data_IF_561560855568
#
_entry.id   IF_561560855568
#
_cell.length_a   1.000
_cell.length_b   1.000
_cell.length_c   1.000
_cell.angle_alpha   90.00
_cell.angle_beta   90.00
_cell.angle_gamma   90.00
#
_symmetry.space_group_name_H-M   'P 1'
#
loop_
_entity.id
_entity.type
_entity.pdbx_description
1 polymer ?
#
# COMPACT_ATOMS: atom_id res chain seq x y z
N UNK A 1 -26.45 -12.61 -12.06
CA UNK A 1 -25.83 -12.95 -10.89
C UNK A 1 -25.83 -11.60 -10.68
N UNK A 2 -25.77 -11.46 -8.60
CA UNK A 2 -25.55 -10.02 -8.35
C UNK A 2 -24.72 -8.97 -8.07
N UNK A 3 -24.48 -7.60 -8.24
CA UNK A 3 -23.97 -6.60 -8.51
C UNK A 3 -22.92 -6.68 -7.05
N UNK A 4 -21.76 -6.56 -6.79
CA UNK A 4 -21.15 -6.56 -6.09
C UNK A 4 -19.75 -5.66 -5.86
N UNK A 5 -19.74 -4.13 -5.91
CA UNK A 5 -19.02 -2.88 -6.16
C UNK A 5 -17.55 -3.53 -5.28
N UNK A 6 -16.34 -3.52 -5.51
CA UNK A 6 -15.01 -3.74 -4.94
C UNK A 6 -15.52 -2.74 -4.20
N UNK A 7 -15.51 -2.71 -3.15
CA UNK A 7 -14.77 -1.59 -1.92
C UNK A 7 -13.51 -1.27 -2.17
N UNK A 8 -13.76 -0.04 -2.60
CA UNK A 8 -12.15 0.22 -3.17
C UNK A 8 -11.65 0.67 -1.62
N UNK A 9 -11.60 0.67 -0.87
CA UNK A 9 -11.36 1.49 0.42
C UNK A 9 -10.58 -0.04 1.66
N UNK A 10 -10.70 -1.36 0.72
CA UNK A 10 -9.53 -2.76 1.59
C UNK A 10 -8.86 -3.36 0.49
N UNK A 11 -8.27 -2.36 -0.49
CA UNK A 11 -7.42 -3.10 -1.48
C UNK A 11 -6.46 -3.19 -0.57
N UNK A 12 -5.86 -4.61 -0.54
CA UNK A 12 -4.73 -5.21 -0.20
C UNK A 12 -3.50 -5.09 -0.98
N UNK A 13 -2.83 -4.01 -1.03
CA UNK A 13 -1.29 -3.84 -1.98
C UNK A 13 -0.35 -5.25 -2.00
N UNK A 14 -0.36 -5.57 -0.67
CA UNK A 14 0.88 -6.43 -0.26
C UNK A 14 0.32 -7.33 0.56
N UNK A 15 -0.24 -9.10 -0.07
CA UNK A 15 -0.74 -9.93 0.25
C UNK A 15 0.48 -10.69 1.24
N UNK A 16 1.39 -10.33 1.09
CA UNK A 16 2.93 -11.08 1.73
C UNK A 16 2.68 -10.60 3.42
N UNK A 17 2.72 -9.38 3.41
CA UNK A 17 2.12 -8.30 5.16
C UNK A 17 1.26 -7.78 5.22
N UNK A 18 0.14 -8.60 4.16
CA UNK A 18 -1.23 -8.07 4.34
C UNK A 18 -1.25 -6.35 4.49
N UNK A 19 -0.75 -5.82 3.73
CA UNK A 19 -0.76 -4.33 3.66
C UNK A 19 -1.80 -3.28 3.17
N UNK A 20 -2.46 -2.60 3.39
CA UNK A 20 -3.51 -2.19 2.90
C UNK A 20 -3.23 -0.69 2.31
N UNK A 21 -3.87 -0.39 1.15
CA UNK A 21 -3.79 1.39 0.40
C UNK A 21 -3.76 2.06 1.61
N UNK A 22 -5.42 2.18 2.01
CA UNK A 22 -5.45 2.51 3.56
C UNK A 22 -3.97 3.43 4.65
N UNK A 23 -3.25 1.98 4.77
CA UNK A 23 -2.37 1.78 5.47
C UNK A 23 -1.11 2.92 4.91
N UNK A 24 -0.91 2.85 3.77
CA UNK A 24 0.04 3.77 3.10
C UNK A 24 -0.13 4.75 2.83
N UNK A 25 -1.84 5.05 2.68
CA UNK A 25 -1.96 6.56 3.03
C UNK A 25 -2.07 7.20 4.16
N UNK A 26 -2.51 6.66 5.19
CA UNK A 26 -1.92 7.28 6.02
C UNK A 26 -0.57 7.13 6.78
N UNK A 27 0.40 6.82 5.82
CA UNK A 27 1.65 7.11 6.07
C UNK A 27 2.54 8.02 5.38
N UNK A 28 2.11 8.06 4.05
CA UNK A 28 1.90 9.45 3.57
C UNK A 28 1.28 10.48 4.18
N UNK A 29 0.80 10.27 4.82
CA UNK A 29 -0.21 11.83 6.01
C UNK A 29 0.21 11.68 7.38
N UNK A 30 1.58 11.17 7.64
CA UNK A 30 2.82 11.57 8.27
C UNK A 30 3.62 11.73 7.73
N UNK A 31 4.13 12.38 6.71
CA UNK A 31 5.20 12.58 5.47
C UNK A 31 6.18 11.73 5.66
N UNK A 32 5.50 10.14 5.51
CA UNK A 32 6.40 8.51 5.46
C UNK A 32 6.25 8.23 4.35
N UNK A 33 6.60 9.35 3.14
CA UNK A 33 6.27 8.79 1.73
C UNK A 33 7.45 8.49 0.90
N UNK A 34 8.24 7.48 1.80
CA UNK A 34 9.77 6.47 1.69
C UNK A 34 9.69 5.58 1.39
N UNK A 35 9.98 4.68 0.45
CA UNK A 35 10.03 3.23 0.16
C UNK A 35 10.39 2.45 1.16
N UNK A 36 11.94 3.33 1.87
CA UNK A 36 12.27 2.33 3.24
C UNK A 36 11.42 2.58 4.84
N UNK A 37 11.10 4.10 4.16
CA UNK A 37 10.64 3.68 5.83
C UNK A 37 8.78 2.93 5.53
N UNK A 38 8.12 3.13 4.45
CA UNK A 38 6.96 2.00 4.08
C UNK A 38 7.23 0.99 4.44
N UNK A 39 8.25 0.51 4.09
CA UNK A 39 9.14 -0.59 4.27
C UNK A 39 9.17 -1.49 5.64
N UNK A 40 9.63 -0.34 6.16
CA UNK A 40 10.08 -0.49 7.73
C UNK A 40 8.89 -0.51 8.65
N UNK A 41 7.85 0.47 7.97
CA UNK A 41 6.53 0.84 9.15
C UNK A 41 5.33 -0.44 8.67
N UNK A 42 5.58 -0.79 6.93
CA UNK A 42 4.19 -2.29 7.06
C UNK A 42 5.07 -3.54 7.01
N UNK A 43 6.49 -3.56 6.65
CA UNK A 43 6.75 -4.68 6.50
C UNK A 43 6.72 -4.87 4.92
N UNK A 44 5.80 -4.61 3.91
CA UNK A 44 5.84 -4.49 2.35
C UNK A 44 7.39 -4.20 2.02
N UNK A 45 7.07 -4.92 0.86
CA UNK A 45 8.72 -5.13 -0.07
C UNK A 45 9.34 -5.94 0.50
N UNK A 46 9.79 -6.44 1.76
CA UNK A 46 10.94 -6.90 2.11
C UNK A 46 10.61 -8.33 2.10
N UNK A 47 9.75 -8.68 1.59
CA UNK A 47 9.44 -10.94 1.32
C UNK A 47 9.60 -10.64 -0.65
N UNK A 48 8.53 -10.54 -0.79
CA UNK A 48 7.91 -11.27 -2.38
C UNK A 48 7.89 -9.69 -3.38
N UNK A 49 8.38 -8.64 -2.44
CA UNK A 49 9.10 -7.83 -4.45
C UNK A 49 7.55 -7.74 -4.40
N UNK A 50 6.45 -8.20 -4.91
CA UNK A 50 5.31 -7.84 -6.09
C UNK A 50 4.38 -6.73 -5.75
N UNK A 51 5.03 -6.28 -4.42
CA UNK A 51 3.75 -5.16 -4.20
C UNK A 51 4.54 -3.39 -4.14
N UNK A 52 6.01 -4.03 -4.85
CA UNK A 52 6.74 -2.31 -5.09
C UNK A 52 6.69 -1.45 -5.82
N UNK A 53 6.34 -2.12 -6.80
CA UNK A 53 5.88 -1.23 -8.31
C UNK A 53 4.27 -0.48 -7.68
N UNK A 54 3.46 -1.02 -7.18
CA UNK A 54 2.25 -0.73 -6.64
C UNK A 54 2.60 0.06 -5.44
N UNK A 55 3.29 0.06 -4.57
CA UNK A 55 3.92 1.25 -3.55
C UNK A 55 4.54 2.96 -3.76
N UNK A 56 4.92 2.07 -4.87
CA UNK A 56 6.27 3.58 -5.67
C UNK A 56 4.77 4.48 -6.10
N UNK A 57 4.08 3.65 -7.29
CA UNK A 57 2.74 4.32 -7.23
C UNK A 57 1.71 5.04 -6.71
N UNK A 58 1.19 4.31 -5.37
CA UNK A 58 0.71 4.98 -4.62
C UNK A 58 1.97 6.25 -4.10
N UNK A 59 2.70 6.41 -3.67
CA UNK A 59 3.51 7.41 -3.30
C UNK A 59 3.68 8.78 -4.02
N UNK A 60 3.52 8.73 -5.28
CA UNK A 60 3.62 9.00 -6.57
C UNK A 60 2.34 10.24 -6.59
N UNK A 61 1.16 9.11 -5.97
CA UNK A 61 -0.20 9.95 -6.18
C UNK A 61 0.00 10.35 -5.46
N UNK A 62 0.55 10.75 -4.58
CA UNK A 62 0.00 11.16 -3.09
C UNK A 62 0.83 12.98 -2.99
N UNK A 63 1.61 13.05 -4.11
CA UNK A 63 1.90 14.73 -4.19
C UNK A 63 1.20 15.62 -4.44
#
# INVERSE_FOLDING_TARGET
MNNSHPNKQQEFICHCSRTTRAKIEALIANEVNTIEEIANATGAMTGCGACEDLVVELIAQGE
#
